data_IF_906001448365
#
_entry.id   IF_906001448365
#
_cell.length_a   1.000
_cell.length_b   1.000
_cell.length_c   1.000
_cell.angle_alpha   90.00
_cell.angle_beta   90.00
_cell.angle_gamma   90.00
#
_symmetry.space_group_name_H-M   'P 1'
#
loop_
_entity.id
_entity.type
_entity.pdbx_description
1 polymer ?
#
# COMPACT_ATOMS: atom_id res chain seq x y z
N UNK A 1 10.55 -14.11 17.26
CA UNK A 1 10.08 -14.92 16.29
C UNK A 1 8.86 -15.56 15.92
N UNK A 2 8.13 -15.18 16.62
CA UNK A 2 6.59 -15.75 16.20
C UNK A 2 5.74 -14.55 15.42
N UNK A 3 6.32 -13.01 15.80
CA UNK A 3 6.31 -12.03 14.69
C UNK A 3 6.72 -12.56 13.31
N UNK A 4 7.80 -12.87 12.88
CA UNK A 4 8.65 -13.49 11.56
C UNK A 4 7.83 -14.49 10.61
N UNK A 5 6.79 -15.21 11.65
CA UNK A 5 6.13 -16.37 10.76
C UNK A 5 4.94 -15.47 10.47
N UNK A 6 4.03 -14.45 10.57
CA UNK A 6 3.35 -13.77 10.09
C UNK A 6 4.07 -12.28 8.82
N UNK A 7 4.92 -11.76 9.52
CA UNK A 7 5.35 -10.59 9.05
C UNK A 7 6.45 -11.17 8.05
N UNK A 8 6.71 -12.75 7.45
CA UNK A 8 7.80 -13.27 5.64
C UNK A 8 6.83 -13.42 5.21
N UNK A 9 5.56 -13.88 5.68
CA UNK A 9 4.71 -14.42 4.50
C UNK A 9 3.67 -12.82 3.50
N UNK A 10 3.62 -12.32 4.60
CA UNK A 10 3.24 -10.63 4.43
C UNK A 10 4.00 -10.26 3.29
N UNK A 11 4.82 -10.14 3.84
CA UNK A 11 6.09 -9.11 2.99
C UNK A 11 6.05 -10.49 1.53
N UNK A 12 5.70 -11.75 1.12
CA UNK A 12 6.09 -12.09 0.19
C UNK A 12 4.44 -11.74 -0.57
N UNK A 13 3.64 -11.70 -0.03
CA UNK A 13 1.98 -11.36 -0.28
C UNK A 13 2.18 -9.93 -1.03
N UNK A 14 2.72 -8.62 -0.49
CA UNK A 14 3.16 -7.66 -0.93
C UNK A 14 3.76 -7.89 -2.32
N UNK A 15 4.61 -8.51 -2.30
CA UNK A 15 5.58 -9.04 -3.66
C UNK A 15 4.76 -9.22 -4.67
N UNK A 16 3.41 -10.40 -4.36
CA UNK A 16 3.01 -10.28 -5.69
C UNK A 16 1.94 -9.69 -5.62
N UNK A 17 1.38 -8.73 -4.77
CA UNK A 17 0.34 -7.70 -5.11
C UNK A 17 1.12 -6.67 -5.80
N UNK A 18 2.41 -5.94 -5.79
CA UNK A 18 3.48 -5.08 -6.07
C UNK A 18 3.75 -5.56 -7.81
N UNK A 19 4.28 -7.07 -7.78
CA UNK A 19 3.99 -7.74 -9.07
C UNK A 19 2.79 -7.59 -9.93
N UNK A 20 1.65 -7.84 -9.43
CA UNK A 20 0.52 -7.70 -10.61
C UNK A 20 0.12 -6.48 -10.33
N UNK A 21 0.21 -5.45 -9.56
CA UNK A 21 -0.02 -4.22 -10.22
C UNK A 21 0.76 -3.98 -11.18
N UNK A 22 2.08 -3.91 -11.01
CA UNK A 22 2.92 -3.93 -12.31
C UNK A 22 2.59 -4.35 -13.39
N UNK A 23 2.05 -5.75 -13.94
CA UNK A 23 1.67 -6.29 -15.11
C UNK A 23 0.39 -6.38 -15.49
N UNK A 24 -0.71 -5.69 -14.27
CA UNK A 24 -2.05 -5.60 -14.50
C UNK A 24 -2.67 -4.11 -13.84
N UNK A 25 -2.00 -2.96 -14.13
CA UNK A 25 -2.48 -1.65 -13.60
C UNK A 25 -3.82 -1.59 -13.58
N UNK A 26 -4.84 -1.83 -14.80
CA UNK A 26 -6.12 -2.04 -14.43
C UNK A 26 -7.03 -2.37 -13.54
N UNK A 27 -6.36 -3.49 -13.04
CA UNK A 27 -7.50 -4.44 -12.43
C UNK A 27 -7.30 -4.63 -10.94
N UNK A 28 -6.47 -3.21 -10.46
CA UNK A 28 -6.45 -3.09 -9.27
C UNK A 28 -7.10 -1.54 -8.46
N UNK A 29 -7.59 -1.30 -8.35
CA UNK A 29 -8.48 0.12 -8.10
C UNK A 29 -8.23 0.15 -6.45
N UNK A 30 -7.54 1.36 -6.46
CA UNK A 30 -6.72 1.86 -5.40
C UNK A 30 -8.21 2.64 -4.51
N UNK A 31 -9.27 3.07 -5.23
CA UNK A 31 -10.68 3.81 -5.27
C UNK A 31 -11.72 2.59 -5.08
N UNK A 32 -12.70 2.84 -3.91
CA UNK A 32 -13.73 2.18 -3.91
C UNK A 32 -14.76 1.75 -5.40
N UNK A 33 -14.61 0.52 -5.76
CA UNK A 33 -15.33 0.40 -7.14
C UNK A 33 -16.81 1.60 -7.34
N UNK A 34 -17.58 1.66 -5.96
CA UNK A 34 -18.68 3.11 -6.42
C UNK A 34 -18.16 4.37 -6.73
N UNK A 35 -17.18 4.60 -6.20
CA UNK A 35 -16.67 5.75 -6.95
C UNK A 35 -16.11 5.88 -8.43
N UNK A 36 -15.46 4.45 -8.43
CA UNK A 36 -14.75 4.36 -9.89
C UNK A 36 -16.12 4.18 -11.20
N UNK A 37 -17.43 3.29 -10.81
CA UNK A 37 -18.77 3.05 -11.37
C UNK A 37 -19.15 4.66 -11.80
N UNK A 38 -18.72 5.94 -10.38
CA UNK A 38 -19.46 7.31 -11.18
C UNK A 38 -18.85 7.57 -12.31
N UNK A 39 -17.26 7.47 -12.32
CA UNK A 39 -16.45 8.55 -13.01
C UNK A 39 -15.38 7.27 -14.30
N UNK A 40 -16.52 6.23 -14.48
CA UNK A 40 -15.69 5.44 -15.77
C UNK A 40 -16.92 5.48 -16.81
N UNK A 41 -17.52 6.71 -17.15
CA UNK A 41 -17.73 7.53 -18.33
C UNK A 41 -16.70 8.74 -18.63
N UNK A 42 -15.53 8.93 -17.18
CA UNK A 42 -14.74 10.25 -17.71
C UNK A 42 -13.38 9.87 -17.19
N UNK A 43 -12.88 8.46 -16.69
CA UNK A 43 -11.83 8.11 -16.90
C UNK A 43 -11.21 7.49 -17.67
N UNK A 44 -10.20 7.24 -18.74
CA UNK A 44 -9.33 6.41 -19.32
C UNK A 44 -8.37 5.48 -19.07
N UNK A 45 -8.65 4.64 -19.34
CA UNK A 45 -7.39 3.36 -19.11
C UNK A 45 -6.11 3.99 -18.71
N UNK A 46 -5.85 4.72 -19.56
CA UNK A 46 -4.60 6.07 -19.59
C UNK A 46 -4.38 6.59 -18.08
N UNK A 47 -5.43 7.44 -17.41
CA UNK A 47 -5.68 7.97 -16.21
C UNK A 47 -5.86 6.89 -15.29
N UNK A 48 -6.18 5.72 -15.17
CA UNK A 48 -6.18 4.53 -14.18
C UNK A 48 -4.84 4.20 -14.35
N UNK A 49 -4.22 3.94 -15.16
CA UNK A 49 -2.49 3.64 -15.27
C UNK A 49 -2.08 4.57 -14.23
N UNK A 50 -2.20 5.83 -14.69
CA UNK A 50 -0.92 6.81 -14.40
C UNK A 50 -0.99 6.79 -12.84
N UNK A 51 -2.89 7.03 -12.42
CA UNK A 51 -2.99 7.13 -11.09
C UNK A 51 -2.30 5.94 -9.87
N UNK A 52 -2.47 4.73 -10.59
CA UNK A 52 -1.91 3.36 -9.93
C UNK A 52 -0.53 3.48 -9.87
N UNK A 53 0.40 4.09 -10.74
CA UNK A 53 1.63 4.59 -11.01
C UNK A 53 1.83 5.40 -9.79
N UNK A 54 1.34 6.64 -9.38
CA UNK A 54 1.19 7.28 -8.59
C UNK A 54 1.29 7.04 -7.05
N UNK A 55 -0.24 6.56 -6.91
CA UNK A 55 -0.69 6.52 -5.51
C UNK A 55 -0.24 4.71 -4.73
N UNK A 56 -0.86 3.76 -5.80
CA UNK A 56 -0.75 2.39 -5.69
C UNK A 56 0.45 1.89 -5.24
N UNK A 57 1.30 2.00 -6.39
CA UNK A 57 2.73 1.61 -6.44
C UNK A 57 3.57 1.94 -5.13
N UNK A 58 3.63 3.57 -4.68
CA UNK A 58 4.67 3.78 -4.09
C UNK A 58 3.76 3.76 -2.48
N UNK A 59 3.07 3.76 -2.49
CA UNK A 59 2.15 2.81 -0.87
C UNK A 59 2.94 1.72 -1.14
N UNK A 60 2.42 0.95 -2.00
CA UNK A 60 2.92 -0.54 -1.52
C UNK A 60 4.36 -1.11 -1.41
N UNK A 61 4.99 -0.33 -2.27
CA UNK A 61 6.14 -0.20 -1.49
C UNK A 61 6.80 0.49 0.11
N UNK A 62 6.17 1.45 0.65
CA UNK A 62 6.31 2.21 1.85
C UNK A 62 6.03 0.78 2.60
N UNK A 63 4.68 0.15 2.38
CA UNK A 63 4.15 -0.91 3.11
C UNK A 63 5.32 -2.06 3.21
N UNK A 64 5.79 -2.22 2.32
CA UNK A 64 6.77 -3.69 2.12
C UNK A 64 8.37 -3.28 3.14
N UNK A 65 8.69 -1.84 3.05
CA UNK A 65 9.50 -0.95 3.26
C UNK A 65 9.57 -1.26 5.11
N UNK A 66 8.19 -1.25 5.28
CA UNK A 66 8.02 -0.94 6.82
C UNK A 66 8.02 -2.59 7.25
N UNK A 67 7.84 -3.46 7.04
CA UNK A 67 7.29 -4.94 6.88
C UNK A 67 9.10 -5.71 7.20
N UNK A 68 9.67 -5.56 6.13
CA UNK A 68 10.91 -5.70 5.81
C UNK A 68 11.69 -4.92 7.32
N UNK A 69 11.79 -3.56 7.55
CA UNK A 69 12.08 -3.34 8.66
C UNK A 69 11.69 -3.77 9.86
N UNK A 70 10.51 -4.19 9.94
CA UNK A 70 9.85 -4.62 11.72
C UNK A 70 10.57 -6.36 11.64
N UNK A 71 10.66 -7.35 10.39
CA UNK A 71 11.27 -8.16 10.12
C UNK A 71 12.48 -8.46 10.93
N UNK A 72 13.35 -7.40 9.96
CA UNK A 72 14.42 -7.26 10.41
C UNK A 72 14.90 -6.94 12.10
N UNK A 73 14.59 -5.95 12.53
CA UNK A 73 14.00 -5.34 13.72
C UNK A 73 13.62 -6.87 14.84
N UNK A 74 13.14 -7.77 14.26
CA UNK A 74 12.52 -8.87 15.19
C UNK A 74 13.69 -9.70 15.34
N UNK A 75 14.69 -10.04 14.66
CA UNK A 75 15.96 -10.62 14.27
C UNK A 75 17.17 -10.28 15.20
N UNK A 76 17.34 -8.47 15.03
CA UNK A 76 18.23 -7.85 15.52
C UNK A 76 18.53 -7.51 16.91
N UNK A 77 17.32 -6.93 17.24
CA UNK A 77 17.03 -6.64 18.29
C UNK A 77 16.12 -7.33 19.55
N UNK A 78 16.34 -6.82 21.31
CA UNK A 78 15.88 -7.81 22.38
C UNK A 78 14.39 -7.55 21.85
N UNK A 79 13.53 -8.43 23.17
CA UNK A 79 12.19 -8.15 23.00
C UNK A 79 11.26 -7.14 22.90
N UNK A 80 11.91 -5.95 24.01
CA UNK A 80 11.76 -4.66 24.25
C UNK A 80 11.75 -3.63 23.24
N UNK A 81 12.85 -3.76 22.50
CA UNK A 81 13.14 -3.01 21.53
C UNK A 81 12.30 -3.36 20.49
N UNK A 82 12.40 -4.91 19.87
CA UNK A 82 11.63 -4.52 18.81
C UNK A 82 10.28 -4.90 19.13
N UNK A 83 9.36 -4.84 19.66
CA UNK A 83 8.19 -4.50 20.27
C UNK A 83 8.01 -3.35 19.65
N UNK A 84 8.56 -2.09 20.05
CA UNK A 84 8.52 -0.86 20.08
C UNK A 84 8.24 -0.85 18.21
N UNK A 85 9.24 -1.21 17.59
CA UNK A 85 9.46 -1.30 15.78
C UNK A 85 8.11 -1.90 15.76
N UNK A 86 7.42 -2.84 16.03
CA UNK A 86 6.45 -3.02 15.76
C UNK A 86 5.47 -2.85 15.55
N UNK A 87 4.98 -2.22 17.12
CA UNK A 87 4.18 -0.75 17.23
C UNK A 87 4.27 0.12 16.37
N UNK A 88 5.30 0.77 16.04
CA UNK A 88 5.19 1.82 15.24
C UNK A 88 5.53 1.69 13.82
N UNK A 89 5.91 0.26 13.24
CA UNK A 89 5.40 -0.45 12.38
C UNK A 89 4.18 -0.20 11.67
N UNK A 90 3.35 -0.51 12.25
CA UNK A 90 1.78 -1.16 12.71
C UNK A 90 1.18 0.48 12.33
N UNK A 91 1.60 1.39 13.31
CA UNK A 91 1.05 2.69 13.24
C UNK A 91 1.23 3.40 11.62
N UNK A 92 2.78 2.75 11.22
CA UNK A 92 2.98 3.72 10.31
C UNK A 92 2.43 3.12 8.87
N UNK A 93 2.08 1.92 9.03
CA UNK A 93 1.28 1.19 8.01
C UNK A 93 0.07 1.94 7.99
N UNK A 94 -1.26 1.71 8.76
CA UNK A 94 -2.16 2.47 8.64
C UNK A 94 -2.28 3.65 8.29
N UNK A 95 -0.95 4.70 8.78
CA UNK A 95 -1.02 6.29 8.87
C UNK A 95 -0.62 5.92 6.59
N UNK A 96 0.51 5.19 6.41
CA UNK A 96 0.35 5.54 5.22
C UNK A 96 -0.70 5.16 4.04
N UNK A 97 -1.74 4.20 4.44
CA UNK A 97 -2.73 3.83 3.45
C UNK A 97 -3.77 5.15 3.72
N UNK A 98 -4.19 5.65 5.00
CA UNK A 98 -4.37 6.92 5.35
C UNK A 98 -4.25 7.71 4.38
N UNK A 99 -2.51 8.68 4.24
CA UNK A 99 -2.36 9.57 3.58
C UNK A 99 -2.78 9.07 2.42
N UNK A 100 -1.96 8.37 1.28
CA UNK A 100 -2.33 7.69 0.19
C UNK A 100 -4.03 7.40 0.02
N UNK A 101 -4.86 6.96 0.31
CA UNK A 101 -5.91 7.28 0.05
C UNK A 101 -6.60 8.57 -0.02
N UNK A 102 -5.96 9.68 1.05
CA UNK A 102 -6.55 10.92 1.17
C UNK A 102 -5.98 11.15 -0.41
N UNK A 103 -4.93 11.92 -0.32
CA UNK A 103 -3.96 12.02 -1.67
C UNK A 103 -5.26 11.49 -2.88
N UNK A 104 -5.27 10.38 -3.17
CA UNK A 104 -5.69 9.45 -4.17
C UNK A 104 -7.36 10.17 -4.28
N UNK A 105 -8.44 10.26 -3.45
CA UNK A 105 -9.79 10.88 -3.32
C UNK A 105 -9.08 12.37 -3.90
N UNK A 106 -8.86 13.38 -3.21
CA UNK A 106 -8.28 14.31 -3.43
C UNK A 106 -7.67 14.68 -5.15
N UNK A 107 -7.20 13.80 -5.76
CA UNK A 107 -6.86 14.15 -6.77
C UNK A 107 -8.01 13.60 -8.38
N UNK A 108 -8.46 12.48 -7.80
CA UNK A 108 -9.72 12.02 -8.16
C UNK A 108 -10.75 13.05 -8.11
N UNK A 109 -11.51 13.74 -7.31
CA UNK A 109 -12.42 14.66 -7.44
C UNK A 109 -11.71 16.15 -7.98
N UNK A 110 -10.34 16.55 -8.00
CA UNK A 110 -9.62 17.66 -9.04
C UNK A 110 -10.22 17.43 -10.41
N UNK A 111 -9.95 16.11 -10.73
CA UNK A 111 -10.34 15.51 -12.25
C UNK A 111 -12.28 15.74 -12.35
N UNK A 112 -12.93 15.30 -11.68
CA UNK A 112 -14.26 15.39 -12.16
C UNK A 112 -14.15 16.34 -12.28
N UNK A 113 -14.29 17.79 -11.82
CA UNK A 113 -14.71 19.15 -11.27
C UNK A 113 -14.36 19.62 -12.32
#
# INVERSE_FOLDING_TARGET
MLFNIVLVPMAIFMVTIISEIKNNLTKFNFVPKKMIEKVEDLLSEEDVISYNKKYMLPMCYILMGIMITMSIATIIFERDIYHIFIMFGFFGWFLNLAIFWILGTIDLNKKIR
#
